data_IF_992763550029
#
_entry.id   IF_992763550029
#
_cell.length_a   1.000
_cell.length_b   1.000
_cell.length_c   1.000
_cell.angle_alpha   90.00
_cell.angle_beta   90.00
_cell.angle_gamma   90.00
#
_symmetry.space_group_name_H-M   'P 1'
#
loop_
_entity.id
_entity.type
_entity.pdbx_description
1 polymer ?
#
# COMPACT_ATOMS: atom_id res chain seq x y z
N UNK A 1 -55.33 22.52 -24.95
CA UNK A 1 -55.52 21.86 -23.93
C UNK A 1 -54.19 21.27 -23.28
N UNK A 2 -53.06 21.83 -22.75
CA UNK A 2 -51.93 21.40 -22.56
C UNK A 2 -52.06 20.70 -21.02
N UNK A 3 -51.99 19.35 -20.87
CA UNK A 3 -51.89 18.23 -19.57
C UNK A 3 -50.40 18.36 -19.43
N UNK A 4 -50.39 19.04 -18.05
CA UNK A 4 -49.12 19.20 -17.47
C UNK A 4 -49.02 17.75 -16.73
N UNK A 5 -48.09 16.61 -16.92
CA UNK A 5 -48.04 15.52 -16.02
C UNK A 5 -47.33 16.00 -14.60
N UNK A 6 -47.87 15.72 -13.66
CA UNK A 6 -47.33 15.92 -12.02
C UNK A 6 -46.67 14.49 -11.68
N UNK A 7 -44.87 14.53 -11.83
CA UNK A 7 -44.29 13.98 -11.19
C UNK A 7 -44.06 13.79 -9.73
N UNK A 8 -45.09 13.17 -8.99
CA UNK A 8 -45.28 12.70 -7.33
C UNK A 8 -44.11 12.92 -6.59
N UNK A 9 -44.26 13.29 -5.23
CA UNK A 9 -43.25 13.13 -4.44
C UNK A 9 -42.62 12.12 -4.27
N UNK A 10 -43.13 11.06 -4.48
CA UNK A 10 -43.00 10.05 -3.87
C UNK A 10 -41.58 9.75 -5.06
N UNK A 11 -42.17 9.62 -6.62
CA UNK A 11 -40.98 9.51 -7.68
C UNK A 11 -39.50 10.32 -7.29
N UNK A 12 -39.60 11.71 -7.03
CA UNK A 12 -38.42 12.30 -6.38
C UNK A 12 -37.57 11.23 -5.45
N UNK A 13 -38.01 10.93 -4.37
CA UNK A 13 -37.56 10.20 -3.26
C UNK A 13 -37.02 9.44 -3.94
N UNK A 14 -37.62 8.35 -4.52
CA UNK A 14 -37.24 6.90 -5.05
C UNK A 14 -35.95 7.22 -5.94
N UNK A 15 -36.22 7.79 -6.76
CA UNK A 15 -35.08 8.84 -8.04
C UNK A 15 -33.52 9.49 -6.97
N UNK A 16 -33.91 10.18 -6.10
CA UNK A 16 -32.90 10.43 -4.99
C UNK A 16 -31.99 9.77 -4.56
N UNK A 17 -32.60 8.65 -3.74
CA UNK A 17 -32.20 7.13 -3.03
C UNK A 17 -31.25 6.54 -4.44
N UNK A 18 -32.05 6.33 -5.08
CA UNK A 18 -31.75 5.07 -6.52
C UNK A 18 -30.25 6.31 -6.72
N UNK A 19 -29.96 7.52 -7.52
CA UNK A 19 -29.06 8.44 -7.52
C UNK A 19 -28.11 8.02 -6.58
N UNK A 20 -28.20 8.12 -4.79
CA UNK A 20 -27.54 8.35 -3.73
C UNK A 20 -26.48 7.05 -3.17
N UNK A 21 -27.38 5.76 -3.64
CA UNK A 21 -27.17 4.49 -3.90
C UNK A 21 -26.27 4.25 -4.91
N UNK A 22 -26.62 4.72 -6.25
CA UNK A 22 -25.55 4.67 -7.02
C UNK A 22 -24.05 5.41 -7.23
N UNK A 23 -24.47 6.49 -6.58
CA UNK A 23 -23.22 7.90 -6.27
C UNK A 23 -22.37 7.24 -4.96
N UNK A 24 -22.63 5.97 -4.26
CA UNK A 24 -21.88 5.64 -3.35
C UNK A 24 -20.83 4.10 -3.66
N UNK A 25 -21.36 3.76 -5.56
CA UNK A 25 -20.82 2.39 -5.92
C UNK A 25 -19.75 2.50 -6.66
N UNK A 26 -19.47 3.87 -6.78
CA UNK A 26 -18.35 3.76 -8.25
C UNK A 26 -17.11 4.59 -8.07
N UNK A 27 -16.44 4.24 -6.86
CA UNK A 27 -14.94 4.99 -6.70
C UNK A 27 -14.17 3.90 -7.40
N UNK A 28 -13.67 4.97 -8.38
CA UNK A 28 -12.35 4.06 -9.28
C UNK A 28 -11.36 3.30 -8.86
N UNK A 29 -10.94 2.22 -8.86
CA UNK A 29 -10.17 1.34 -8.23
C UNK A 29 -8.70 2.45 -7.83
N UNK A 30 -8.49 3.07 -8.26
CA UNK A 30 -7.43 4.46 -8.08
C UNK A 30 -7.57 4.93 -6.79
N UNK A 31 -9.21 5.76 -6.54
CA UNK A 31 -9.49 6.10 -5.90
C UNK A 31 -9.86 5.51 -4.25
N UNK A 32 -9.43 3.98 -4.36
CA UNK A 32 -10.02 2.95 -4.05
C UNK A 32 -8.74 3.21 -3.13
N UNK A 33 -7.63 3.27 -3.09
CA UNK A 33 -5.81 3.49 -3.08
C UNK A 33 -5.58 4.60 -1.85
N UNK A 34 -5.91 5.70 -2.13
CA UNK A 34 -6.30 6.98 -1.48
C UNK A 34 -6.57 6.68 -0.11
N UNK A 35 -5.73 6.99 0.37
CA UNK A 35 -5.75 7.05 2.33
C UNK A 35 -4.30 6.21 2.96
N UNK A 36 -4.30 6.62 4.25
CA UNK A 36 -3.32 5.46 5.04
C UNK A 36 -3.50 3.92 5.55
N UNK A 37 -2.81 3.05 5.19
CA UNK A 37 -3.36 1.72 5.15
C UNK A 37 -2.12 1.73 6.41
N UNK A 38 -2.39 0.24 7.34
CA UNK A 38 -1.36 0.04 8.40
C UNK A 38 -1.01 -1.57 8.20
N UNK A 39 0.22 -1.84 8.09
CA UNK A 39 0.42 -3.35 7.85
C UNK A 39 -0.06 -4.17 8.57
N UNK A 40 -0.72 -5.13 8.71
CA UNK A 40 -0.98 -6.76 9.27
C UNK A 40 -0.09 -7.39 9.24
N UNK A 41 0.63 -8.14 7.66
CA UNK A 41 1.25 -8.89 7.77
C UNK A 41 2.23 -8.62 5.92
N UNK A 42 3.41 -9.45 6.35
CA UNK A 42 4.12 -9.17 5.66
C UNK A 42 4.68 -11.08 5.40
N UNK A 43 4.53 -11.52 4.15
CA UNK A 43 4.72 -12.91 4.38
C UNK A 43 5.62 -13.28 2.95
N UNK A 44 6.10 -14.06 2.88
CA UNK A 44 7.29 -14.48 1.11
C UNK A 44 6.66 -16.10 0.94
N UNK A 45 6.10 -15.85 -0.07
CA UNK A 45 5.66 -17.14 -0.84
C UNK A 45 6.95 -17.59 -0.98
N UNK A 46 7.48 -19.04 -0.87
CA UNK A 46 8.27 -19.53 -1.42
C UNK A 46 8.62 -21.06 -1.54
N UNK A 47 8.32 -21.85 -2.91
CA UNK A 47 7.99 -22.98 -2.80
C UNK A 47 6.79 -23.31 -2.25
N UNK A 48 6.68 -24.54 -1.63
CA UNK A 48 5.56 -25.19 -1.07
C UNK A 48 5.18 -24.31 0.06
N UNK A 49 5.82 -23.23 0.52
CA UNK A 49 6.19 -22.97 1.86
C UNK A 49 5.86 -21.13 2.16
N UNK A 50 6.02 -21.02 3.59
CA UNK A 50 5.36 -19.48 3.75
C UNK A 50 7.03 -19.02 4.92
N UNK A 51 7.50 -18.12 4.36
CA UNK A 51 8.65 -17.16 5.30
C UNK A 51 8.32 -16.37 6.05
N UNK A 52 8.48 -15.78 7.10
CA UNK A 52 7.94 -14.18 7.61
C UNK A 52 8.79 -13.76 6.89
N UNK A 53 8.21 -11.48 7.00
CA UNK A 53 9.46 -11.01 6.24
C UNK A 53 10.67 -11.00 6.50
N UNK A 54 11.31 -9.98 6.09
CA UNK A 54 13.09 -10.23 5.99
C UNK A 54 13.16 -9.47 7.46
N UNK A 55 12.17 -8.39 7.48
CA UNK A 55 11.75 -7.55 8.94
C UNK A 55 11.87 -8.21 9.73
N UNK A 56 11.16 -9.60 10.15
CA UNK A 56 10.67 -9.86 10.83
C UNK A 56 9.09 -10.63 11.46
N UNK A 57 8.48 -11.55 11.58
CA UNK A 57 6.86 -11.59 11.73
C UNK A 57 6.17 -10.59 12.56
N UNK A 58 6.59 -9.74 13.03
CA UNK A 58 6.11 -8.44 14.06
C UNK A 58 5.92 -7.18 12.79
N UNK A 59 6.74 -7.42 11.89
CA UNK A 59 7.21 -5.71 11.16
C UNK A 59 5.82 -5.43 11.63
N UNK A 60 6.36 -3.61 11.46
CA UNK A 60 5.34 -2.82 11.55
C UNK A 60 5.66 -1.60 10.39
N UNK A 61 4.43 -1.20 9.61
CA UNK A 61 4.27 -0.72 8.80
C UNK A 61 3.32 0.16 8.47
N UNK A 62 3.57 1.28 7.47
CA UNK A 62 2.67 1.74 6.76
C UNK A 62 2.71 2.65 5.33
N UNK A 63 1.74 2.50 4.62
CA UNK A 63 1.96 3.01 3.21
C UNK A 63 0.62 4.31 3.03
N UNK A 64 0.78 5.11 2.50
CA UNK A 64 -0.03 6.16 2.46
C UNK A 64 -0.09 6.35 0.58
N UNK A 65 -1.28 6.98 0.10
CA UNK A 65 -1.49 6.74 -1.22
C UNK A 65 -2.64 8.18 -1.27
N UNK A 66 -1.86 9.21 -2.13
CA UNK A 66 -2.18 10.66 -2.24
C UNK A 66 -3.20 10.89 -2.81
N UNK A 67 -4.39 11.32 -3.45
CA UNK A 67 -5.30 11.52 -4.56
C UNK A 67 -4.51 12.08 -6.10
N UNK A 68 -3.22 13.01 -5.02
CA UNK A 68 -2.17 13.92 -6.42
C UNK A 68 -1.29 12.27 -6.99
N UNK A 69 -1.13 11.31 -6.67
CA UNK A 69 -0.30 10.39 -7.53
C UNK A 69 0.68 9.90 -6.54
N UNK A 70 0.62 10.17 -5.55
CA UNK A 70 1.93 10.16 -4.85
C UNK A 70 1.72 9.14 -3.83
N UNK A 71 2.59 8.54 -3.39
CA UNK A 71 3.07 7.58 -2.56
C UNK A 71 4.03 7.84 -1.49
N UNK A 72 4.29 7.01 -0.24
CA UNK A 72 5.18 6.54 0.64
C UNK A 72 4.95 5.36 1.02
N UNK A 73 5.91 4.50 1.48
CA UNK A 73 5.81 3.72 2.26
C UNK A 73 7.20 3.24 3.53
N UNK A 74 6.69 3.26 4.79
CA UNK A 74 7.53 2.72 5.82
C UNK A 74 7.32 1.47 6.57
N UNK A 75 8.37 0.78 6.40
CA UNK A 75 8.06 -0.49 6.94
C UNK A 75 9.28 -0.60 8.16
N UNK A 76 9.33 -1.08 9.06
CA UNK A 76 10.52 -1.12 10.60
C UNK A 76 10.00 -2.92 11.33
N UNK A 77 11.46 -3.18 11.67
CA UNK A 77 11.52 -4.05 12.67
C UNK A 77 11.00 -3.60 13.85
N UNK A 78 10.42 -4.11 14.88
CA UNK A 78 9.68 -3.67 15.97
C UNK A 78 10.81 -3.48 16.83
N UNK A 79 11.91 -3.96 17.53
CA UNK A 79 12.71 -4.35 18.05
C UNK A 79 14.24 -3.61 17.73
N UNK A 80 13.95 -2.49 16.87
CA UNK A 80 15.92 -1.96 16.49
C UNK A 80 15.94 -1.14 17.94
N UNK A 81 17.06 -1.45 17.98
CA UNK A 81 18.06 -1.00 18.84
C UNK A 81 17.89 0.60 19.06
N UNK A 82 17.91 1.07 20.07
CA UNK A 82 18.56 2.51 19.98
C UNK A 82 19.43 2.54 19.90
N UNK A 83 20.34 4.04 19.80
CA UNK A 83 21.70 4.43 19.40
C UNK A 83 21.77 4.85 21.13
N UNK A 84 23.18 4.91 21.21
CA UNK A 84 23.93 5.54 22.79
C UNK A 84 23.79 6.89 22.65
N UNK A 85 24.18 7.67 21.30
CA UNK A 85 23.75 9.06 21.47
C UNK A 85 22.52 9.35 20.90
N UNK A 86 22.12 10.21 21.28
CA UNK A 86 20.82 11.08 20.36
C UNK A 86 21.90 12.18 19.36
N UNK A 87 22.66 11.82 19.62
CA UNK A 87 23.06 12.92 18.46
C UNK A 87 23.66 11.69 17.04
N UNK A 88 23.06 12.08 15.92
CA UNK A 88 23.31 10.68 14.92
C UNK A 88 24.97 11.12 13.99
N UNK A 89 25.27 12.00 13.97
CA UNK A 89 26.71 12.28 13.93
C UNK A 89 27.63 11.49 14.41
N UNK A 90 27.45 10.82 15.74
CA UNK A 90 27.97 10.15 16.99
C UNK A 90 27.22 8.85 16.78
N UNK A 91 26.89 7.90 16.28
CA UNK A 91 26.10 6.77 16.00
C UNK A 91 27.55 5.70 15.60
N UNK A 92 28.29 4.57 16.17
CA UNK A 92 29.21 3.61 15.68
C UNK A 92 28.75 3.26 14.60
N UNK A 93 29.23 2.95 13.59
CA UNK A 93 29.59 1.83 12.32
C UNK A 93 28.40 0.51 12.74
N UNK A 94 27.77 -0.20 13.44
CA UNK A 94 27.45 -1.20 14.08
C UNK A 94 26.11 -0.83 14.15
N UNK A 95 25.59 0.67 14.70
CA UNK A 95 24.12 0.68 15.57
C UNK A 95 23.45 1.16 13.71
N UNK A 96 24.85 1.96 12.66
CA UNK A 96 24.09 2.16 11.90
C UNK A 96 23.65 1.12 11.49
N UNK A 97 24.23 0.25 10.90
CA UNK A 97 24.02 -0.93 10.25
C UNK A 97 22.91 -1.57 10.33
N UNK A 98 22.72 -1.79 11.90
CA UNK A 98 21.38 -2.65 12.87
C UNK A 98 20.19 -1.10 12.53
N UNK A 99 20.54 0.16 12.61
CA UNK A 99 19.47 1.10 12.28
C UNK A 99 19.16 0.93 10.85
N UNK A 100 19.88 0.83 9.83
CA UNK A 100 19.49 0.32 7.78
C UNK A 100 19.05 -0.87 7.69
N UNK A 101 19.36 -2.20 8.22
CA UNK A 101 19.04 -3.66 8.44
C UNK A 101 17.45 -3.82 8.46
N UNK A 102 17.11 -2.97 9.91
CA UNK A 102 15.67 -2.67 10.34
C UNK A 102 14.59 -1.82 9.57
N UNK A 103 14.94 -1.12 8.76
CA UNK A 103 14.23 -0.21 7.75
C UNK A 103 14.11 -0.03 6.88
N UNK A 104 12.92 0.30 5.67
CA UNK A 104 12.84 0.02 4.77
C UNK A 104 11.87 1.15 4.45
N UNK A 105 12.19 2.01 3.67
CA UNK A 105 11.07 3.49 3.21
C UNK A 105 11.23 3.55 1.57
N UNK A 106 10.51 4.02 0.76
CA UNK A 106 10.24 4.56 -0.25
C UNK A 106 9.46 5.17 -0.56
N UNK A 107 9.42 6.44 -1.41
CA UNK A 107 8.53 7.42 -1.56
C UNK A 107 8.72 7.80 -3.42
N UNK A 108 7.51 7.97 -3.96
CA UNK A 108 7.35 8.63 -5.64
C UNK A 108 5.95 9.07 -5.99
N UNK A 109 6.01 8.69 -7.10
CA UNK A 109 4.63 8.52 -7.71
C UNK A 109 4.12 7.31 -8.10
N UNK A 110 2.44 7.02 -8.19
CA UNK A 110 1.81 5.69 -8.67
C UNK A 110 1.10 6.07 -9.72
N UNK A 111 1.08 4.67 -10.25
CA UNK A 111 -0.10 3.93 -11.25
C UNK A 111 -1.08 2.78 -11.12
N UNK A 112 -2.10 3.10 -11.41
CA UNK A 112 -2.74 2.20 -11.43
C UNK A 112 -3.07 1.39 -12.67
N UNK A 113 -3.07 0.23 -12.89
CA UNK A 113 -3.71 -0.87 -14.02
C UNK A 113 -4.89 -1.50 -13.85
N UNK A 114 -5.70 -0.75 -13.65
CA UNK A 114 -7.26 -1.49 -13.31
C UNK A 114 -7.58 -2.96 -14.01
N UNK A 115 -7.18 -3.01 -15.22
CA UNK A 115 -8.26 -4.00 -16.16
C UNK A 115 -6.51 -5.23 -15.51
N UNK A 116 -5.29 -4.71 -15.62
CA UNK A 116 -4.40 -6.02 -15.27
C UNK A 116 -4.40 -6.35 -13.54
N UNK A 117 -5.10 -5.23 -12.88
CA UNK A 117 -5.32 -5.14 -11.37
C UNK A 117 -3.34 -5.27 -10.89
N UNK A 118 -3.15 -4.29 -11.47
CA UNK A 118 -1.72 -4.04 -10.87
C UNK A 118 -1.55 -2.42 -10.53
N UNK A 119 -0.50 -2.16 -9.50
CA UNK A 119 0.05 -0.53 -9.40
C UNK A 119 1.68 -0.91 -9.73
N UNK A 120 1.98 0.03 -10.27
CA UNK A 120 3.00 0.47 -9.88
C UNK A 120 4.00 1.94 -9.31
N UNK A 121 4.32 1.32 -8.79
CA UNK A 121 5.42 2.71 -7.56
C UNK A 121 6.87 2.95 -8.36
N UNK A 122 6.86 4.37 -8.66
CA UNK A 122 7.69 4.66 -9.38
C UNK A 122 8.71 5.52 -8.29
N UNK A 123 9.82 4.87 -7.70
CA UNK A 123 10.48 5.22 -6.93
C UNK A 123 11.09 6.69 -6.74
N UNK A 124 11.01 7.36 -6.09
CA UNK A 124 11.98 8.75 -6.09
C UNK A 124 12.77 9.31 -4.68
N UNK A 125 12.40 8.18 -4.07
CA UNK A 125 13.08 8.80 -2.30
C UNK A 125 13.04 7.01 -2.33
N UNK A 126 14.72 6.67 -1.59
CA UNK A 126 14.37 5.72 -1.25
C UNK A 126 15.67 5.00 0.22
N UNK A 127 15.61 4.49 1.10
CA UNK A 127 15.93 3.82 2.03
C UNK A 127 17.50 3.53 1.65
N UNK A 128 16.66 2.35 0.16
CA UNK A 128 17.87 1.47 0.10
C UNK A 128 18.22 2.48 -1.40
N UNK A 129 19.91 2.69 -1.82
CA UNK A 129 20.02 3.49 -2.86
C UNK A 129 19.51 2.53 -3.87
N UNK A 130 19.44 1.39 -4.00
CA UNK A 130 19.60 0.46 -5.60
C UNK A 130 18.20 0.72 -6.18
N UNK A 131 16.70 0.45 -5.23
CA UNK A 131 15.90 1.70 -5.62
C UNK A 131 15.44 2.63 -6.27
N UNK A 132 16.31 3.43 -6.43
CA UNK A 132 16.16 5.11 -6.32
C UNK A 132 15.94 4.99 -8.12
N UNK A 133 14.95 5.70 -8.55
CA UNK A 133 14.57 5.65 -10.16
C UNK A 133 14.15 4.01 -10.63
N UNK A 134 13.89 2.99 -9.67
CA UNK A 134 12.93 2.24 -10.25
C UNK A 134 11.51 1.80 -10.37
N UNK A 135 10.73 1.13 -10.84
CA UNK A 135 9.68 0.90 -11.01
C UNK A 135 9.47 -0.49 -10.14
N UNK A 136 8.42 -0.26 -9.14
CA UNK A 136 7.74 -1.22 -8.21
C UNK A 136 6.39 -1.64 -8.57
N UNK A 137 6.58 -2.99 -9.71
CA UNK A 137 5.16 -3.86 -10.12
C UNK A 137 4.69 -4.23 -8.50
N UNK A 138 3.26 -4.42 -8.52
CA UNK A 138 2.60 -4.68 -7.30
C UNK A 138 1.21 -5.39 -7.87
N UNK A 139 0.80 -6.60 -7.55
CA UNK A 139 -0.51 -7.22 -8.36
C UNK A 139 -1.51 -6.78 -6.70
N UNK A 140 -2.59 -6.60 -6.88
CA UNK A 140 -3.43 -6.44 -6.35
C UNK A 140 -4.98 -6.71 -6.03
N UNK A 141 -5.36 -6.64 -4.58
CA UNK A 141 -6.54 -7.01 -4.37
C UNK A 141 -7.23 -6.56 -3.08
N UNK A 142 -8.51 -5.82 -3.25
CA UNK A 142 -9.32 -5.28 -1.96
C UNK A 142 -10.43 -6.03 -1.74
N UNK A 143 -10.39 -6.70 -0.25
CA UNK A 143 -11.15 -7.32 0.26
C UNK A 143 -11.81 -6.39 1.47
N UNK A 144 -12.91 -5.90 1.55
CA UNK A 144 -13.09 -5.09 2.38
C UNK A 144 -12.51 -3.99 2.98
N UNK A 145 -12.08 -3.71 4.21
CA UNK A 145 -11.05 -2.57 4.26
C UNK A 145 -9.60 -2.94 3.76
N UNK A 146 -9.39 -4.30 3.48
CA UNK A 146 -8.07 -4.76 3.52
C UNK A 146 -7.64 -4.52 1.76
N UNK A 147 -6.41 -4.49 1.81
CA UNK A 147 -5.84 -4.10 0.58
C UNK A 147 -4.42 -5.46 0.63
N UNK A 148 -4.58 -6.37 -0.37
CA UNK A 148 -3.49 -6.91 -0.79
C UNK A 148 -2.43 -6.77 -1.58
N UNK A 149 -1.28 -6.62 -1.40
CA UNK A 149 -0.23 -6.44 -2.60
C UNK A 149 0.97 -7.45 -2.69
N UNK A 150 0.74 -8.13 -3.92
CA UNK A 150 1.92 -8.94 -3.73
C UNK A 150 2.85 -8.48 -5.39
N UNK A 151 4.44 -8.76 -5.23
CA UNK A 151 5.13 -8.55 -5.95
C UNK A 151 4.99 -9.76 -7.22
N UNK A 152 5.36 -9.33 -8.14
CA UNK A 152 5.82 -10.72 -9.34
C UNK A 152 6.74 -11.51 -8.46
N UNK A 153 6.82 -12.60 -9.28
CA UNK A 153 8.00 -13.09 -8.91
C UNK A 153 9.41 -12.61 -8.64
N UNK A 154 10.32 -13.37 -8.03
CA UNK A 154 11.54 -12.24 -7.52
C UNK A 154 12.66 -13.26 -7.09
N UNK A 155 13.52 -13.24 -8.13
CA UNK A 155 14.81 -14.02 -7.56
C UNK A 155 15.57 -13.73 -6.62
N UNK A 156 15.90 -14.62 -5.54
CA UNK A 156 16.32 -14.09 -4.15
C UNK A 156 16.98 -15.17 -3.93
N UNK A 157 18.78 -15.00 -4.33
CA UNK A 157 19.59 -16.38 -3.33
C UNK A 157 18.90 -17.56 -4.37
N UNK A 158 18.78 -17.60 -5.91
CA UNK A 158 18.41 -18.84 -6.65
C UNK A 158 17.04 -19.19 -6.31
N UNK A 159 16.20 -18.68 -5.50
CA UNK A 159 14.74 -19.31 -4.96
C UNK A 159 13.74 -18.17 -5.83
N UNK A 160 12.83 -18.86 -6.06
CA UNK A 160 11.33 -18.01 -6.84
C UNK A 160 10.74 -17.46 -5.17
N UNK A 161 10.72 -16.19 -4.92
CA UNK A 161 9.84 -15.53 -3.63
C UNK A 161 8.73 -14.50 -4.50
N UNK A 162 7.76 -14.48 -3.58
CA UNK A 162 6.51 -13.52 -4.02
C UNK A 162 6.43 -13.06 -2.37
N UNK A 163 6.56 -11.89 -2.44
CA UNK A 163 5.81 -11.29 -1.36
C UNK A 163 4.98 -10.77 -1.37
N UNK A 164 4.00 -11.03 -0.25
CA UNK A 164 2.63 -10.93 0.08
C UNK A 164 2.49 -9.89 1.55
N UNK A 165 2.00 -8.40 0.87
CA UNK A 165 1.67 -7.61 2.45
C UNK A 165 0.08 -7.56 2.79
N UNK A 166 -0.31 -7.49 4.03
CA UNK A 166 -2.01 -7.46 3.72
C UNK A 166 -1.59 -5.93 4.55
N UNK A 167 -2.77 -5.62 4.04
CA UNK A 167 -2.80 -3.73 4.74
C UNK A 167 -4.07 -3.68 5.05
N UNK A 168 -4.75 -2.93 5.87
CA UNK A 168 -5.58 -2.13 6.93
C UNK A 168 -5.92 -0.70 6.71
N UNK A 169 -7.11 -0.13 6.21
CA UNK A 169 -7.35 0.82 6.21
C UNK A 169 -7.45 1.84 7.71
N UNK A 170 -6.28 2.55 7.90
CA UNK A 170 -6.87 3.62 8.94
C UNK A 170 -8.34 4.54 9.03
N UNK A 171 -8.94 4.85 9.71
CA UNK A 171 -9.73 5.41 9.92
C UNK A 171 -9.29 6.87 9.79
#
# INVERSE_FOLDING_TARGET
MSSAVTVGASDRIIAREFFLSNWRSSRSVKEQFVGTWKLVSWKIEQGDGELDSPLGPNTLGWIMYQPGGFMCVALMRPDRPKFASNNLMEAKPEEIKAGFDGYISYCGSYDVNEQERFIIHHLQLSSFPNLLGTDQKRYFEFSGNRLILKTPPLTILGEAQVHRLIWVRLK
#
